data_IF_372270157232
#
_entry.id   IF_372270157232
#
_cell.length_a   1.000
_cell.length_b   1.000
_cell.length_c   1.000
_cell.angle_alpha   90.00
_cell.angle_beta   90.00
_cell.angle_gamma   90.00
#
_symmetry.space_group_name_H-M   'P 1'
#
loop_
_entity.id
_entity.type
_entity.pdbx_description
1 polymer ?
#
# COMPACT_ATOMS: atom_id res chain seq x y z
N UNK A 1 25.36 -16.96 13.49
CA UNK A 1 26.84 -16.58 13.61
C UNK A 1 26.62 -14.77 13.67
N UNK A 2 27.73 -14.05 13.77
CA UNK A 2 27.15 -12.94 13.38
C UNK A 2 27.41 -12.58 12.04
N UNK A 3 28.01 -13.98 11.34
CA UNK A 3 28.58 -13.59 9.41
C UNK A 3 27.15 -13.75 8.84
N UNK A 4 26.16 -14.63 9.34
CA UNK A 4 24.92 -14.65 8.85
C UNK A 4 23.82 -13.49 9.50
N UNK A 5 23.69 -13.01 9.95
CA UNK A 5 22.90 -12.31 10.79
C UNK A 5 23.27 -10.14 10.46
N UNK A 6 24.60 -10.41 9.87
CA UNK A 6 24.94 -9.27 9.61
C UNK A 6 24.72 -8.51 8.57
N UNK A 7 24.69 -9.23 7.33
CA UNK A 7 24.14 -8.85 6.01
C UNK A 7 22.32 -8.10 6.03
N UNK A 8 21.91 -9.09 6.77
CA UNK A 8 20.64 -9.07 7.29
C UNK A 8 20.47 -7.62 7.85
N UNK A 9 20.86 -7.45 8.59
CA UNK A 9 20.98 -6.14 9.72
C UNK A 9 21.40 -4.75 8.94
N UNK A 10 22.41 -4.82 7.80
CA UNK A 10 22.74 -3.90 7.06
C UNK A 10 21.75 -3.51 6.24
N UNK A 11 21.50 -4.59 5.76
CA UNK A 11 19.84 -4.38 4.80
C UNK A 11 18.95 -3.95 5.61
N UNK A 12 18.50 -4.52 6.59
CA UNK A 12 17.56 -3.72 7.34
C UNK A 12 17.62 -2.29 7.26
N UNK A 13 18.77 -1.64 7.61
CA UNK A 13 19.28 -0.53 8.16
C UNK A 13 18.81 0.58 6.65
N UNK A 14 19.56 -0.28 6.07
CA UNK A 14 19.45 0.47 4.49
C UNK A 14 17.67 0.30 4.36
N UNK A 15 17.42 -0.46 3.95
CA UNK A 15 15.85 0.00 3.89
C UNK A 15 15.61 0.63 4.72
N UNK A 16 15.43 1.07 5.70
CA UNK A 16 15.04 1.79 6.76
C UNK A 16 15.26 3.30 6.80
N UNK A 17 16.37 3.32 6.21
CA UNK A 17 17.44 5.04 6.08
C UNK A 17 16.60 5.50 4.69
N UNK A 18 16.20 4.01 3.69
CA UNK A 18 15.76 4.73 2.42
C UNK A 18 14.61 5.24 2.59
N UNK A 19 13.38 4.51 3.42
CA UNK A 19 12.38 5.08 3.43
C UNK A 19 11.70 6.52 4.22
N UNK A 20 12.86 6.30 5.79
CA UNK A 20 13.03 7.04 6.27
C UNK A 20 13.23 8.40 4.98
N UNK A 21 14.19 9.12 4.31
CA UNK A 21 14.35 9.53 3.56
C UNK A 21 13.65 9.93 2.37
N UNK A 22 13.16 9.22 1.54
CA UNK A 22 12.07 9.12 0.78
C UNK A 22 10.77 9.65 1.13
N UNK A 23 10.22 9.16 2.47
CA UNK A 23 9.04 9.83 2.79
C UNK A 23 9.19 11.09 3.97
N UNK A 24 10.38 11.32 4.23
CA UNK A 24 10.35 12.30 5.56
C UNK A 24 11.02 13.88 4.29
N UNK A 25 12.14 13.12 3.65
CA UNK A 25 12.62 14.44 3.09
C UNK A 25 12.32 14.78 1.71
N UNK A 26 12.09 13.65 0.91
CA UNK A 26 11.94 13.95 -0.95
C UNK A 26 10.77 14.46 -1.45
N UNK A 27 9.77 13.61 -0.81
CA UNK A 27 8.05 14.03 -1.23
C UNK A 27 7.23 14.67 -0.14
N UNK A 28 7.86 16.18 -0.28
CA UNK A 28 7.32 17.22 0.54
C UNK A 28 5.91 17.72 -0.07
N UNK A 29 5.99 17.39 -1.49
CA UNK A 29 5.13 18.52 -2.33
C UNK A 29 3.95 17.27 -3.12
N UNK A 30 2.72 17.34 -3.06
CA UNK A 30 1.50 17.09 -3.36
C UNK A 30 1.39 17.24 -4.76
N UNK A 31 2.24 16.63 -5.60
CA UNK A 31 1.53 16.87 -7.10
C UNK A 31 0.80 15.32 -7.20
N UNK A 32 -0.60 15.08 -7.58
CA UNK A 32 -1.25 14.25 -7.89
C UNK A 32 -0.83 13.66 -9.20
N UNK A 33 0.16 13.12 -10.00
CA UNK A 33 -0.05 12.33 -11.06
C UNK A 33 -1.68 12.18 -11.67
N UNK A 34 -1.68 13.27 -13.14
CA UNK A 34 -2.72 12.09 -14.03
C UNK A 34 -2.70 11.17 -14.00
N UNK A 35 -3.71 10.48 -14.45
CA UNK A 35 -4.06 8.85 -14.57
C UNK A 35 -3.26 8.57 -15.78
N UNK A 36 -3.09 9.76 -16.86
CA UNK A 36 -2.21 9.75 -17.86
C UNK A 36 -0.76 9.56 -17.80
N UNK A 37 -0.07 10.31 -16.85
CA UNK A 37 1.39 10.51 -16.35
C UNK A 37 1.48 9.35 -15.58
N UNK A 38 0.81 8.80 -14.97
CA UNK A 38 0.64 7.57 -14.46
C UNK A 38 1.43 5.95 -14.83
N UNK A 39 0.05 6.29 -16.31
CA UNK A 39 0.35 5.09 -17.05
C UNK A 39 1.62 5.36 -17.89
N UNK A 40 2.04 6.34 -18.41
CA UNK A 40 3.63 6.51 -19.31
C UNK A 40 4.55 6.42 -17.97
N UNK A 41 4.17 6.95 -17.18
CA UNK A 41 5.98 6.01 -16.07
C UNK A 41 5.68 4.59 -16.11
N UNK A 42 4.73 3.73 -15.58
CA UNK A 42 4.27 2.18 -15.42
C UNK A 42 4.84 2.24 -16.93
N UNK A 43 4.39 2.69 -18.15
CA UNK A 43 4.87 1.87 -19.13
C UNK A 43 6.46 1.76 -19.07
N UNK A 44 6.89 2.95 -18.95
CA UNK A 44 8.38 3.43 -19.36
C UNK A 44 9.63 2.78 -18.40
N UNK A 45 9.15 2.34 -17.48
CA UNK A 45 9.63 1.70 -16.11
C UNK A 45 9.83 0.17 -16.81
N UNK A 46 8.22 -0.68 -16.84
CA UNK A 46 8.32 -1.64 -17.54
C UNK A 46 8.80 -2.00 -19.03
N UNK A 47 9.05 -1.09 -20.00
CA UNK A 47 9.91 -1.22 -21.05
C UNK A 47 11.57 -1.22 -21.03
N UNK A 48 11.61 -0.82 -19.66
CA UNK A 48 13.06 -0.46 -19.55
C UNK A 48 13.36 -1.96 -18.60
N UNK A 49 12.68 -2.43 -17.85
CA UNK A 49 13.03 -3.39 -17.16
C UNK A 49 13.02 -4.53 -18.37
N UNK A 50 12.11 -4.60 -19.50
CA UNK A 50 11.78 -5.99 -20.45
C UNK A 50 12.95 -5.36 -21.31
N UNK A 51 13.58 -4.42 -21.22
CA UNK A 51 14.17 -3.82 -22.64
C UNK A 51 16.23 -4.43 -21.90
N UNK A 52 16.14 -4.11 -20.23
CA UNK A 52 17.47 -4.66 -19.68
C UNK A 52 17.58 -6.07 -19.56
N UNK A 53 16.49 -6.95 -19.67
CA UNK A 53 16.71 -8.37 -19.28
C UNK A 53 16.50 -9.23 -21.21
N UNK A 54 15.97 -7.82 -22.37
CA UNK A 54 16.67 -8.61 -23.25
C UNK A 54 18.10 -8.56 -23.56
N UNK A 55 19.02 -7.78 -22.43
CA UNK A 55 19.98 -7.71 -22.67
C UNK A 55 20.72 -8.81 -21.64
N UNK A 56 20.15 -9.07 -20.29
CA UNK A 56 20.19 -10.43 -19.71
C UNK A 56 20.03 -11.55 -21.11
N UNK A 57 19.05 -11.91 -21.40
CA UNK A 57 19.14 -12.52 -22.34
C UNK A 57 20.07 -13.23 -23.58
N UNK A 58 20.55 -11.99 -23.71
CA UNK A 58 21.43 -12.27 -24.88
C UNK A 58 22.92 -12.49 -24.51
N UNK A 59 22.98 -11.67 -23.54
CA UNK A 59 25.09 -11.81 -22.45
C UNK A 59 25.05 -13.54 -21.61
N UNK A 60 24.10 -14.00 -20.89
CA UNK A 60 23.37 -14.71 -19.65
C UNK A 60 22.63 -15.53 -19.99
N UNK A 61 22.30 -15.82 -20.87
CA UNK A 61 21.50 -16.19 -22.00
C UNK A 61 20.08 -17.18 -21.26
N UNK A 62 19.40 -17.98 -22.06
CA UNK A 62 17.99 -17.54 -22.26
C UNK A 62 17.23 -18.39 -20.37
N UNK A 63 18.23 -19.27 -19.96
CA UNK A 63 18.17 -19.40 -18.44
C UNK A 63 17.97 -18.05 -17.33
N UNK A 64 19.05 -17.67 -17.41
CA UNK A 64 19.11 -15.95 -16.67
C UNK A 64 18.06 -15.30 -16.91
N UNK A 65 17.97 -14.75 -18.44
CA UNK A 65 16.71 -13.94 -18.78
C UNK A 65 15.12 -14.83 -18.22
N UNK A 66 14.80 -15.73 -17.80
CA UNK A 66 13.54 -16.54 -17.56
C UNK A 66 13.75 -16.24 -16.26
N UNK A 67 14.65 -16.63 -15.63
CA UNK A 67 15.11 -16.60 -13.62
C UNK A 67 14.49 -15.25 -13.51
N UNK A 68 15.36 -13.94 -13.83
CA UNK A 68 14.89 -12.58 -13.91
C UNK A 68 13.65 -12.19 -14.04
N UNK A 69 13.08 -12.80 -15.10
CA UNK A 69 11.46 -12.54 -15.73
C UNK A 69 10.66 -12.92 -14.50
N UNK A 70 10.56 -13.83 -14.57
CA UNK A 70 9.81 -14.84 -13.10
C UNK A 70 10.51 -13.70 -11.69
N UNK A 71 11.10 -13.63 -11.53
CA UNK A 71 11.36 -12.39 -10.34
C UNK A 71 10.86 -11.49 -10.90
N UNK A 72 10.61 -10.68 -11.58
CA UNK A 72 10.28 -9.51 -11.92
C UNK A 72 8.82 -9.25 -11.74
N UNK A 73 8.34 -10.34 -12.53
CA UNK A 73 6.67 -10.76 -12.78
C UNK A 73 6.33 -10.39 -11.34
N UNK A 74 7.18 -11.69 -10.27
CA UNK A 74 6.35 -12.00 -8.67
C UNK A 74 6.92 -10.49 -8.32
N UNK A 75 7.52 -9.73 -8.30
CA UNK A 75 7.88 -8.87 -7.85
C UNK A 75 6.88 -7.57 -7.95
N UNK A 76 5.90 -7.61 -9.08
CA UNK A 76 5.55 -6.69 -9.66
C UNK A 76 4.29 -6.74 -9.61
N UNK A 77 3.53 -8.46 -9.42
CA UNK A 77 2.54 -9.01 -8.67
C UNK A 77 2.28 -8.37 -7.35
N UNK A 78 3.47 -9.02 -6.32
CA UNK A 78 3.80 -8.23 -5.06
C UNK A 78 3.10 -6.97 -4.68
N UNK A 79 3.65 -5.97 -5.75
CA UNK A 79 3.46 -4.60 -5.74
C UNK A 79 2.28 -3.99 -6.25
N UNK A 80 1.25 -4.92 -6.95
CA UNK A 80 -0.14 -4.83 -7.52
C UNK A 80 -1.20 -4.91 -6.38
N UNK A 81 -1.02 -5.90 -5.45
CA UNK A 81 -1.66 -6.45 -4.54
C UNK A 81 -1.68 -5.04 -3.56
N UNK A 82 -0.43 -4.84 -3.04
CA UNK A 82 -0.15 -3.59 -2.19
C UNK A 82 -0.99 -2.39 -2.63
N UNK A 83 -0.71 -1.98 -3.21
CA UNK A 83 -1.55 -0.89 -4.11
C UNK A 83 -2.78 -0.90 -4.40
N UNK A 84 -3.27 -1.86 -4.72
CA UNK A 84 -4.74 -2.46 -4.80
C UNK A 84 -6.04 -2.24 -3.03
N UNK A 85 -4.75 -2.90 -2.14
CA UNK A 85 -5.36 -2.12 -0.94
C UNK A 85 -5.58 -0.61 -0.93
N UNK A 86 -4.95 0.00 -0.81
CA UNK A 86 -4.31 1.45 -0.66
C UNK A 86 -5.63 1.97 -1.29
N UNK A 87 -5.77 1.70 -2.78
CA UNK A 87 -6.91 2.33 -3.53
C UNK A 87 -7.95 2.33 -3.09
N UNK A 88 -8.40 1.26 -2.78
CA UNK A 88 -10.28 0.65 -1.81
C UNK A 88 -10.10 1.35 -0.33
N UNK A 89 -8.83 1.75 0.29
CA UNK A 89 -8.79 2.45 1.39
C UNK A 89 -9.40 3.66 1.44
N UNK A 90 -8.36 4.65 0.42
CA UNK A 90 -8.60 6.03 0.05
C UNK A 90 -9.77 6.14 -0.41
N UNK A 91 -10.29 5.43 -1.15
CA UNK A 91 -12.39 5.33 -2.38
C UNK A 91 -12.86 5.08 -0.74
N UNK A 92 -12.71 4.15 -0.36
CA UNK A 92 -13.60 3.76 1.11
C UNK A 92 -14.08 5.18 2.20
N UNK A 93 -12.54 5.71 2.52
CA UNK A 93 -12.74 6.91 3.52
C UNK A 93 -12.78 8.05 2.74
N UNK A 94 -12.94 8.23 1.59
CA UNK A 94 -12.81 9.56 1.00
C UNK A 94 -11.49 10.34 1.08
N UNK A 95 -10.45 9.81 0.95
CA UNK A 95 -9.40 10.67 1.45
C UNK A 95 -9.17 12.03 0.88
N UNK A 96 -9.22 13.09 0.99
CA UNK A 96 -8.64 14.19 0.20
C UNK A 96 -6.74 14.09 0.09
N UNK A 97 -6.87 14.51 -1.24
CA UNK A 97 -5.56 13.92 -1.85
C UNK A 97 -4.45 15.01 -0.94
N UNK A 98 -4.52 15.82 -0.32
CA UNK A 98 -3.85 16.68 0.52
C UNK A 98 -3.16 16.01 1.94
N UNK A 99 -4.16 14.66 2.27
CA UNK A 99 -3.42 13.60 3.31
C UNK A 99 -3.50 12.25 2.51
N UNK A 100 -3.73 12.13 0.93
CA UNK A 100 -3.18 10.62 0.54
C UNK A 100 -1.49 10.25 1.16
N UNK A 101 -0.79 11.23 0.84
CA UNK A 101 0.51 10.64 1.18
C UNK A 101 0.79 10.51 2.36
N UNK A 102 0.57 11.19 4.04
CA UNK A 102 0.64 11.17 4.95
C UNK A 102 -0.28 9.49 5.75
N UNK A 103 -1.53 9.16 4.81
CA UNK A 103 -1.94 8.34 5.17
C UNK A 103 -1.03 6.63 4.67
N UNK A 104 -0.40 7.11 2.82
CA UNK A 104 -0.15 6.03 2.57
C UNK A 104 1.40 5.43 3.28
N UNK A 105 2.08 6.73 3.42
CA UNK A 105 3.25 6.42 4.97
C UNK A 105 2.91 5.82 5.90
N UNK A 106 2.43 6.63 6.53
CA UNK A 106 1.86 5.04 7.88
C UNK A 106 1.03 3.60 7.30
N UNK A 107 0.25 3.51 6.21
CA UNK A 107 -0.17 2.93 5.51
C UNK A 107 1.31 1.72 5.64
N UNK A 108 2.13 2.22 4.50
CA UNK A 108 3.30 1.46 3.86
C UNK A 108 4.04 0.79 5.42
N UNK A 109 4.35 1.78 5.82
CA UNK A 109 5.20 1.59 7.58
C UNK A 109 4.26 0.63 8.05
N UNK A 110 2.93 0.66 7.93
CA UNK A 110 2.31 -0.77 8.79
C UNK A 110 2.37 -1.86 8.31
N UNK A 111 2.21 -1.85 6.73
CA UNK A 111 2.61 -3.23 6.24
C UNK A 111 4.03 -3.74 6.07
N UNK A 112 4.23 -2.92 6.04
CA UNK A 112 6.10 -3.25 6.26
C UNK A 112 6.23 -4.45 7.56
N UNK A 113 5.88 -3.36 9.10
CA UNK A 113 5.62 -4.14 9.79
C UNK A 113 4.97 -5.21 10.25
N UNK A 114 3.19 -5.06 9.65
CA UNK A 114 2.79 -6.61 9.30
C UNK A 114 3.25 -7.39 8.74
N UNK A 115 4.21 -7.60 7.57
CA UNK A 115 5.02 -8.30 6.25
C UNK A 115 5.98 -8.71 7.32
N UNK A 116 6.68 -8.13 8.16
CA UNK A 116 7.77 -8.62 9.09
C UNK A 116 7.36 -9.79 9.84
N UNK A 117 6.30 -9.30 10.96
CA UNK A 117 5.97 -10.15 11.79
C UNK A 117 5.39 -11.45 11.10
N UNK A 118 4.10 -11.42 10.19
CA UNK A 118 3.72 -12.31 9.20
C UNK A 118 5.27 -13.48 8.79
N UNK A 119 6.39 -13.06 7.83
CA UNK A 119 7.43 -13.99 7.97
C UNK A 119 7.99 -14.26 9.32
N UNK A 120 8.43 -13.89 10.20
CA UNK A 120 8.85 -14.05 11.07
C UNK A 120 8.36 -15.28 11.99
N UNK A 121 6.78 -15.34 11.98
CA UNK A 121 5.98 -16.32 12.31
C UNK A 121 5.36 -17.39 11.00
N UNK A 122 6.17 -16.72 10.24
CA UNK A 122 5.46 -18.12 8.93
C UNK A 122 5.78 -19.59 8.99
N UNK A 123 6.53 -19.98 10.02
CA UNK A 123 6.90 -21.81 10.30
C UNK A 123 6.19 -21.62 10.96
N UNK A 124 5.35 -21.52 11.67
CA UNK A 124 4.16 -22.20 12.28
C UNK A 124 3.13 -21.41 12.27
N UNK A 125 2.72 -20.16 11.07
CA UNK A 125 1.31 -19.98 10.87
C UNK A 125 1.16 -20.53 9.36
N UNK A 126 2.21 -20.75 8.59
CA UNK A 126 1.64 -21.76 7.34
C UNK A 126 1.05 -23.05 7.29
N UNK A 127 1.31 -23.78 7.75
CA UNK A 127 0.30 -25.01 7.89
C UNK A 127 -1.10 -25.02 8.13
N UNK A 128 -1.57 -23.81 9.27
CA UNK A 128 -3.00 -23.23 9.63
C UNK A 128 -3.55 -22.22 8.37
N UNK A 129 -2.56 -21.44 7.75
CA UNK A 129 -3.16 -20.46 7.19
C UNK A 129 -3.25 -20.57 5.49
N UNK A 130 -3.51 -21.81 4.89
CA UNK A 130 -3.00 -21.67 3.98
C UNK A 130 -4.65 -21.41 3.17
N UNK A 131 -5.86 -21.40 3.55
CA UNK A 131 -7.15 -21.17 3.35
C UNK A 131 -6.74 -19.69 2.91
N UNK A 132 -6.47 -19.14 4.00
CA UNK A 132 -6.63 -17.74 4.00
C UNK A 132 -6.09 -17.11 2.65
N UNK A 133 -5.00 -17.64 2.19
CA UNK A 133 -4.81 -17.26 0.57
C UNK A 133 -5.45 -17.34 -0.13
N UNK A 134 -6.41 -18.34 -0.21
CA UNK A 134 -7.79 -18.48 -1.09
C UNK A 134 -8.39 -17.47 -1.05
N UNK A 135 -9.21 -17.55 0.17
CA UNK A 135 -10.29 -16.01 0.71
C UNK A 135 -9.37 -14.96 -0.10
N UNK A 136 -8.16 -14.64 0.32
CA UNK A 136 -7.34 -13.17 -0.14
C UNK A 136 -7.54 -12.92 -1.59
N UNK A 137 -7.07 -14.31 -2.23
CA UNK A 137 -6.57 -14.45 -3.70
C UNK A 137 -8.05 -13.95 -4.68
N UNK A 138 -9.66 -14.67 -4.08
CA UNK A 138 -10.51 -14.29 -4.45
C UNK A 138 -11.02 -13.43 -4.19
N UNK A 139 -10.73 -12.69 -3.17
CA UNK A 139 -11.22 -11.08 -2.84
C UNK A 139 -10.63 -9.88 -3.28
N UNK A 140 -9.60 -10.39 -4.23
CA UNK A 140 -8.37 -9.50 -4.98
C UNK A 140 -9.32 -9.48 -6.25
N UNK A 141 -9.49 -10.84 -6.80
CA UNK A 141 -10.01 -10.85 -8.00
C UNK A 141 -11.24 -10.20 -7.87
N UNK A 142 -12.53 -10.52 -6.99
CA UNK A 142 -13.29 -9.84 -7.05
C UNK A 142 -13.10 -8.52 -6.74
N UNK A 143 -12.43 -7.30 -5.91
CA UNK A 143 -12.66 -5.91 -6.08
C UNK A 143 -11.87 -5.51 -7.42
N UNK A 144 -11.07 -6.41 -7.68
CA UNK A 144 -10.03 -6.04 -8.96
C UNK A 144 -10.92 -6.27 -10.14
N UNK A 145 -12.17 -6.86 -10.25
CA UNK A 145 -13.25 -6.93 -11.35
C UNK A 145 -14.49 -6.03 -11.16
N UNK A 146 -14.75 -5.26 -9.69
CA UNK A 146 -15.61 -4.61 -9.36
C UNK A 146 -14.64 -3.29 -10.01
N UNK A 147 -13.59 -3.08 -9.87
CA UNK A 147 -12.70 -1.56 -10.20
C UNK A 147 -12.61 -1.32 -11.63
N UNK A 148 -13.04 -2.29 -12.55
CA UNK A 148 -13.06 -2.53 -13.80
C UNK A 148 -14.32 -2.15 -14.68
N UNK A 149 -15.37 -2.57 -13.69
CA UNK A 149 -16.93 -2.45 -14.18
C UNK A 149 -17.42 -1.36 -13.59
N UNK A 150 -16.77 -0.58 -12.63
CA UNK A 150 -17.97 0.49 -11.89
C UNK A 150 -16.74 1.92 -12.09
N UNK A 151 -15.60 2.15 -12.27
CA UNK A 151 -14.74 2.41 -11.49
C UNK A 151 -15.01 2.66 -9.77
N UNK A 152 -13.99 3.68 -9.81
CA UNK A 152 -14.55 4.49 -8.13
C UNK A 152 -15.86 5.31 -8.42
N UNK A 153 -16.33 4.53 -8.19
CA UNK A 153 -17.97 5.17 -7.73
C UNK A 153 -17.69 6.81 -6.93
N UNK A 154 -17.79 7.79 -7.09
CA UNK A 154 -17.05 8.77 -5.75
C UNK A 154 -17.72 8.37 -4.70
N UNK A 155 -17.37 8.29 -3.33
CA UNK A 155 -17.87 7.73 -2.53
C UNK A 155 -19.63 7.54 -2.02
N UNK A 156 -19.52 6.41 -1.83
CA UNK A 156 -21.33 6.52 -1.53
C UNK A 156 -20.75 7.02 -0.03
N UNK A 157 -21.83 7.83 0.29
CA UNK A 157 -21.44 8.85 1.35
C UNK A 157 -21.56 8.61 3.01
N UNK A 158 -20.30 8.65 3.24
CA UNK A 158 -19.40 8.91 4.15
C UNK A 158 -19.99 7.82 5.21
N UNK A 159 -21.42 8.65 5.59
CA UNK A 159 -22.75 8.18 6.22
C UNK A 159 -23.32 6.63 6.56
N UNK A 160 -22.91 6.02 5.28
CA UNK A 160 -23.77 4.52 4.56
C UNK A 160 -22.49 3.23 5.34
N UNK A 161 -21.20 3.53 5.82
CA UNK A 161 -20.02 2.75 5.92
C UNK A 161 -20.25 1.99 7.09
N UNK A 162 -20.46 0.91 7.44
CA UNK A 162 -20.54 -0.07 8.89
C UNK A 162 -19.41 0.53 8.95
N UNK A 163 -18.59 0.45 8.92
CA UNK A 163 -17.19 0.62 9.49
C UNK A 163 -17.07 2.16 10.09
N UNK A 164 -17.84 2.86 9.34
CA UNK A 164 -17.67 4.48 10.25
C UNK A 164 -18.65 4.22 11.42
N UNK A 165 -19.53 3.79 11.25
CA UNK A 165 -20.74 3.07 12.37
C UNK A 165 -20.07 3.01 13.39
N UNK A 166 -19.26 1.42 13.46
CA UNK A 166 -18.75 0.84 14.45
C UNK A 166 -17.43 1.89 14.91
N UNK A 167 -17.05 2.92 14.46
CA UNK A 167 -16.19 3.49 15.14
C UNK A 167 -16.58 4.57 15.96
N UNK A 168 -17.24 5.03 14.90
CA UNK A 168 -18.77 6.24 15.85
C UNK A 168 -19.32 5.54 16.99
N UNK A 169 -19.34 4.27 17.28
CA UNK A 169 -19.88 3.97 18.61
C UNK A 169 -19.24 3.70 19.87
N UNK A 170 -17.42 3.73 19.62
CA UNK A 170 -16.43 3.75 20.52
C UNK A 170 -16.15 5.09 20.45
N UNK A 171 -15.73 5.72 19.92
CA UNK A 171 -15.53 7.51 20.13
C UNK A 171 -16.03 8.50 19.43
N UNK A 172 -16.60 9.50 20.27
CA UNK A 172 -17.38 10.79 19.55
C UNK A 172 -16.39 11.42 18.28
N UNK A 173 -17.00 11.39 17.16
CA UNK A 173 -16.25 11.75 16.34
C UNK A 173 -17.86 12.84 15.93
N UNK A 174 -16.52 13.95 15.18
CA UNK A 174 -17.49 14.72 14.61
C UNK A 174 -18.15 14.95 13.26
N UNK A 175 -19.40 15.28 13.16
CA UNK A 175 -19.60 14.91 11.79
C UNK A 175 -19.13 15.79 10.16
N UNK A 176 -18.46 16.52 10.48
CA UNK A 176 -18.44 17.52 9.85
C UNK A 176 -16.76 17.72 9.18
N UNK A 177 -16.27 17.90 8.57
CA UNK A 177 -14.86 18.08 8.21
C UNK A 177 -14.67 19.82 8.43
N UNK A 178 -14.00 20.42 10.00
CA UNK A 178 -13.68 21.56 9.85
C UNK A 178 -11.86 21.85 10.18
N UNK A 179 -11.27 21.82 8.98
CA UNK A 179 -10.25 21.63 8.32
C UNK A 179 -9.14 21.18 8.47
N UNK A 180 -8.06 20.85 9.23
CA UNK A 180 -7.11 20.16 9.10
C UNK A 180 -6.51 19.68 10.59
N UNK A 181 -7.26 19.84 11.27
CA UNK A 181 -7.49 19.43 12.77
C UNK A 181 -7.67 17.37 12.92
N UNK A 182 -6.71 16.80 13.45
CA UNK A 182 -7.10 15.50 13.93
C UNK A 182 -7.96 15.04 15.03
N UNK A 183 -7.73 16.04 16.02
CA UNK A 183 -8.83 16.21 16.80
C UNK A 183 -9.44 17.64 17.38
N UNK A 184 -10.82 18.02 17.48
CA UNK A 184 -11.76 19.45 17.97
C UNK A 184 -11.89 19.03 19.36
N UNK A 185 -11.79 20.02 20.29
CA UNK A 185 -12.60 20.14 20.99
C UNK A 185 -13.77 21.05 21.34
N UNK A 186 -14.78 20.84 21.21
CA UNK A 186 -16.38 21.17 21.35
C UNK A 186 -16.66 21.10 22.55
N UNK A 187 -17.27 22.37 23.27
CA UNK A 187 -18.05 22.49 24.50
C UNK A 187 -17.31 21.35 25.61
N UNK A 188 -15.76 21.60 26.40
CA UNK A 188 -14.79 21.06 27.05
C UNK A 188 -14.70 18.98 26.64
N UNK A 189 -15.14 18.79 25.05
CA UNK A 189 -15.52 17.35 24.71
C UNK A 189 -14.17 17.37 23.49
N UNK A 190 -13.93 16.36 23.67
CA UNK A 190 -12.81 15.65 22.28
C UNK A 190 -13.12 15.03 21.56
N UNK A 191 -13.60 15.98 20.34
CA UNK A 191 -14.41 14.95 19.05
C UNK A 191 -12.73 14.58 18.45
N UNK A 192 -12.88 13.43 17.48
CA UNK A 192 -12.24 13.19 16.39
C UNK A 192 -12.70 13.36 15.33
N UNK A 193 -12.34 13.96 14.31
CA UNK A 193 -12.56 14.45 12.98
C UNK A 193 -12.59 13.55 12.16
N UNK A 194 -13.37 13.04 11.10
CA UNK A 194 -13.32 12.30 10.24
C UNK A 194 -12.44 12.34 9.26
N UNK A 195 -11.35 12.57 9.64
CA UNK A 195 -9.59 13.16 9.09
C UNK A 195 -8.91 12.01 9.84
N UNK A 196 -9.20 11.94 11.01
CA UNK A 196 -8.34 10.68 12.45
C UNK A 196 -9.01 9.29 11.69
N UNK A 197 -10.27 8.97 11.32
CA UNK A 197 -10.84 7.38 10.66
C UNK A 197 -9.90 7.50 9.48
#
# INVERSE_FOLDING_TARGET
>A
DWMTILPWTIFAVIIAGMLALDLGVLNKKAHEPSKKEALTWAIVWVSLAFLFNAGVYIFEGGTKGLEWTTGYVIELSLSVDNIFVFILIFSTFAVPGKYRHRVLFWGILGAVIMRAILIAFAGVLLDQLHFVIYIFGAFLVFTGFRFLRGGIEEAPELESNRLVKIARRFFPVWPHYEGQAFTIVKDGVRYLTPLFL
#
